data_IF_964622844543
#
_entry.id   IF_964622844543
#
_cell.length_a   1.000
_cell.length_b   1.000
_cell.length_c   1.000
_cell.angle_alpha   90.00
_cell.angle_beta   90.00
_cell.angle_gamma   90.00
#
_symmetry.space_group_name_H-M   'P 1'
#
loop_
_entity.id
_entity.type
_entity.pdbx_description
1 polymer ?
#
# COMPACT_ATOMS: atom_id res chain seq x y z
N UNK A 1 -2.45 8.03 13.97
CA UNK A 1 -2.15 8.21 12.77
C UNK A 1 -3.37 7.42 12.06
N UNK A 2 -3.93 7.31 11.00
CA UNK A 2 -4.91 6.89 10.00
C UNK A 2 -4.19 5.55 9.63
N UNK A 3 -3.03 4.88 9.70
CA UNK A 3 -2.10 3.75 9.23
C UNK A 3 -1.69 2.82 9.98
N UNK A 4 -1.40 3.73 11.62
CA UNK A 4 -1.04 2.96 12.69
C UNK A 4 -1.19 1.45 13.31
N UNK A 5 -2.69 1.33 12.86
CA UNK A 5 -3.00 -0.16 13.79
C UNK A 5 -2.55 -0.69 12.54
N UNK A 6 -2.57 -0.45 11.38
CA UNK A 6 -2.20 -1.55 10.02
C UNK A 6 -0.85 -1.99 9.95
N UNK A 7 0.20 -0.78 10.45
CA UNK A 7 1.75 -0.74 10.56
C UNK A 7 1.82 -1.94 11.70
N UNK A 8 1.10 -1.54 12.79
CA UNK A 8 1.33 -2.55 14.10
C UNK A 8 1.12 -4.11 13.93
N UNK A 9 -0.25 -4.36 12.87
CA UNK A 9 -1.04 -5.55 12.49
C UNK A 9 0.60 -6.78 11.64
N UNK A 10 0.50 -5.43 10.47
CA UNK A 10 1.41 -6.35 9.64
C UNK A 10 2.84 -6.26 9.92
N UNK A 11 3.49 -5.87 10.87
CA UNK A 11 4.67 -5.81 11.29
C UNK A 11 4.46 -7.44 12.61
N UNK A 12 3.45 -7.52 13.86
CA UNK A 12 3.24 -8.51 14.18
C UNK A 12 3.24 -9.80 13.61
N UNK A 13 2.73 -9.69 12.11
CA UNK A 13 2.49 -10.63 11.21
C UNK A 13 3.81 -11.26 10.94
N UNK A 14 4.56 -10.55 10.35
CA UNK A 14 5.91 -10.57 10.33
C UNK A 14 6.75 -11.09 11.00
N UNK A 15 6.54 -10.51 12.35
CA UNK A 15 7.17 -11.42 13.66
C UNK A 15 6.89 -12.76 13.63
N UNK A 16 5.70 -13.37 13.23
CA UNK A 16 5.81 -15.03 12.91
C UNK A 16 7.15 -15.66 12.75
N UNK A 17 7.48 -15.15 11.60
CA UNK A 17 8.65 -15.93 10.69
C UNK A 17 10.06 -14.82 11.56
N UNK A 18 10.00 -14.46 12.58
CA UNK A 18 11.08 -14.46 13.58
C UNK A 18 12.06 -15.34 13.82
N UNK A 19 13.08 -15.83 13.41
CA UNK A 19 13.95 -16.68 13.57
C UNK A 19 13.73 -18.22 12.88
N UNK A 20 12.95 -18.43 11.73
CA UNK A 20 12.31 -19.29 11.44
C UNK A 20 13.32 -18.93 10.03
N UNK A 21 14.35 -20.19 9.47
CA UNK A 21 15.34 -20.89 8.68
C UNK A 21 14.74 -20.79 7.30
N UNK A 22 13.26 -21.63 7.16
CA UNK A 22 12.74 -22.14 6.39
C UNK A 22 10.92 -21.58 6.27
N UNK A 23 10.71 -21.42 4.95
CA UNK A 23 8.76 -21.25 5.19
C UNK A 23 8.18 -22.61 5.34
N UNK A 24 7.61 -22.48 6.56
CA UNK A 24 6.24 -23.49 6.45
C UNK A 24 4.93 -23.18 5.81
N UNK A 25 4.17 -24.00 5.24
CA UNK A 25 2.94 -23.91 4.93
C UNK A 25 1.77 -23.42 6.12
N UNK A 26 1.99 -23.54 7.26
CA UNK A 26 1.15 -23.18 8.12
C UNK A 26 1.33 -22.41 8.77
N UNK A 27 2.29 -21.54 8.79
CA UNK A 27 3.19 -19.81 8.95
C UNK A 27 2.66 -19.10 8.28
N UNK A 28 2.92 -19.59 6.55
CA UNK A 28 2.36 -18.91 5.58
C UNK A 28 0.99 -18.32 5.81
N UNK A 29 0.05 -19.60 6.35
CA UNK A 29 -1.26 -19.50 6.18
C UNK A 29 -1.33 -18.74 7.15
N UNK A 30 -0.95 -18.63 8.77
CA UNK A 30 -1.01 -18.18 9.40
C UNK A 30 -1.29 -16.74 9.44
N UNK A 31 0.13 -16.35 8.87
CA UNK A 31 0.40 -14.69 8.23
C UNK A 31 -0.33 -14.27 7.74
N UNK A 32 -0.95 -14.98 6.19
CA UNK A 32 -1.91 -14.47 5.68
C UNK A 32 -2.89 -14.01 5.67
N UNK A 33 -3.63 -14.54 6.88
CA UNK A 33 -4.63 -14.43 7.44
C UNK A 33 -4.49 -13.80 8.51
N UNK A 34 -3.74 -13.48 8.92
CA UNK A 34 -3.36 -12.12 10.00
C UNK A 34 -3.30 -10.65 8.88
N UNK A 35 -2.68 -10.43 7.87
CA UNK A 35 -2.85 -9.65 7.18
C UNK A 35 -3.53 -9.43 6.42
N UNK A 36 -4.54 -10.10 6.48
CA UNK A 36 -6.21 -10.07 5.66
C UNK A 36 -6.79 -9.17 6.40
N UNK A 37 -6.73 -9.62 7.81
CA UNK A 37 -7.55 -8.95 8.83
C UNK A 37 -7.11 -7.68 9.22
N UNK A 38 -5.81 -7.48 8.90
CA UNK A 38 -5.57 -6.12 9.00
C UNK A 38 -5.62 -5.10 8.10
N UNK A 39 -5.50 -5.29 6.89
CA UNK A 39 -6.27 -4.81 5.78
C UNK A 39 -7.48 -4.67 6.03
N UNK A 40 -8.83 -5.55 6.02
CA UNK A 40 -10.12 -4.80 6.26
C UNK A 40 -10.38 -4.22 7.32
N UNK A 41 -9.21 -4.11 8.80
CA UNK A 41 -9.54 -3.44 9.71
C UNK A 41 -9.21 -1.97 8.78
N UNK A 42 -8.85 -2.05 8.16
CA UNK A 42 -7.72 -0.18 7.34
C UNK A 42 -8.94 -0.20 6.13
N UNK A 43 -10.29 -0.84 6.02
CA UNK A 43 -11.11 -0.30 5.13
C UNK A 43 -10.93 -0.18 3.77
N UNK A 44 -9.36 -1.59 3.51
CA UNK A 44 -9.47 -2.12 2.15
C UNK A 44 -10.79 -2.74 1.54
N UNK A 45 -10.34 -2.40 0.19
CA UNK A 45 -11.79 -2.79 -0.38
C UNK A 45 -11.71 -4.64 0.03
N UNK A 46 -12.67 -5.93 -0.01
CA UNK A 46 -12.47 -6.60 0.12
C UNK A 46 -11.89 -8.11 -1.05
N UNK A 47 -12.00 -7.52 -2.07
CA UNK A 47 -11.19 -8.28 -3.96
C UNK A 47 -9.90 -7.90 -3.23
N UNK A 48 -9.58 -6.27 -3.22
CA UNK A 48 -7.91 -6.34 -2.93
C UNK A 48 -7.03 -7.03 -2.08
N UNK A 49 -7.86 -6.69 -0.78
CA UNK A 49 -7.61 -8.02 0.15
C UNK A 49 -6.97 -9.18 0.16
N UNK A 50 -7.92 -9.53 -0.27
CA UNK A 50 -7.76 -11.11 -1.28
C UNK A 50 -6.78 -11.32 -1.89
N UNK A 51 -6.86 -10.79 -3.34
CA UNK A 51 -5.99 -11.07 -4.12
C UNK A 51 -4.53 -10.67 -3.72
N UNK A 52 -4.38 -9.45 -2.89
CA UNK A 52 -3.26 -8.87 -2.23
C UNK A 52 -2.11 -10.02 -1.42
N UNK A 53 -3.27 -11.22 -0.49
CA UNK A 53 -2.91 -12.15 0.13
C UNK A 53 -2.69 -13.18 -0.34
N UNK A 54 -3.26 -13.53 -1.47
CA UNK A 54 -3.21 -14.60 -2.36
C UNK A 54 -1.97 -14.28 -3.10
N UNK A 55 -1.52 -13.33 -3.37
CA UNK A 55 -0.22 -13.26 -4.48
C UNK A 55 1.07 -13.38 -3.33
N UNK A 56 1.08 -12.70 -2.08
CA UNK A 56 1.84 -12.76 -1.33
C UNK A 56 2.11 -14.28 -0.81
N UNK A 57 0.87 -15.07 -0.21
CA UNK A 57 1.39 -16.73 0.07
C UNK A 57 1.78 -17.21 -1.07
N UNK A 58 1.76 -17.25 -2.16
CA UNK A 58 1.89 -17.77 -3.67
C UNK A 58 3.48 -17.71 -3.85
N UNK A 59 3.78 -16.35 -3.89
CA UNK A 59 5.23 -15.72 -4.13
C UNK A 59 6.10 -15.99 -2.80
N UNK A 60 5.42 -16.29 -1.29
CA UNK A 60 6.73 -16.68 -0.28
C UNK A 60 6.48 -17.97 -0.51
N UNK A 61 5.69 -18.71 -0.96
CA UNK A 61 6.10 -20.22 -1.17
C UNK A 61 6.61 -20.67 -2.50
N UNK A 62 6.59 -19.88 -3.75
CA UNK A 62 7.34 -20.37 -4.67
C UNK A 62 8.83 -19.30 -4.92
N UNK A 63 9.47 -18.32 -3.78
CA UNK A 63 10.22 -17.62 -3.82
C UNK A 63 11.41 -18.12 -3.05
N UNK A 64 12.61 -18.16 -3.81
CA UNK A 64 13.66 -19.07 -3.08
C UNK A 64 14.27 -17.37 -1.77
N UNK A 65 14.56 -17.84 -0.65
CA UNK A 65 15.32 -16.96 0.28
C UNK A 65 16.16 -16.50 -0.35
N UNK A 66 16.91 -15.20 -0.71
CA UNK A 66 18.08 -14.79 -0.96
C UNK A 66 19.04 -15.35 -0.40
N UNK A 67 20.38 -15.65 -0.57
CA UNK A 67 21.78 -15.80 0.76
C UNK A 67 21.79 -14.83 1.14
N UNK A 68 21.73 -15.06 2.49
CA UNK A 68 21.87 -13.97 3.62
C UNK A 68 20.93 -13.20 4.35
N UNK A 69 19.77 -13.23 3.62
CA UNK A 69 18.71 -12.43 3.87
C UNK A 69 17.78 -13.34 4.56
N UNK A 70 17.54 -12.99 6.22
CA UNK A 70 16.29 -13.59 6.64
C UNK A 70 15.12 -13.29 6.12
N UNK A 71 14.55 -14.71 6.18
CA UNK A 71 13.04 -14.42 6.15
C UNK A 71 12.24 -13.71 6.44
N UNK A 72 11.94 -13.53 7.47
CA UNK A 72 11.14 -12.14 8.23
C UNK A 72 11.44 -10.36 7.12
N UNK A 73 12.85 -10.67 6.78
CA UNK A 73 12.96 -9.51 5.62
C UNK A 73 12.89 -9.86 4.58
N UNK A 74 12.58 -11.13 4.05
CA UNK A 74 12.32 -11.38 2.55
C UNK A 74 10.31 -11.02 2.76
N UNK A 75 9.80 -11.87 3.44
CA UNK A 75 8.55 -11.65 3.38
C UNK A 75 8.05 -9.92 3.82
N UNK A 76 8.42 -9.00 4.95
CA UNK A 76 8.79 -7.68 4.57
C UNK A 76 8.89 -7.09 3.62
N UNK A 77 10.02 -7.78 2.60
CA UNK A 77 10.13 -6.75 1.05
C UNK A 77 9.31 -7.29 -0.06
N UNK A 78 8.81 -8.41 0.56
CA UNK A 78 7.91 -8.60 -0.69
C UNK A 78 6.43 -8.38 -0.53
N UNK A 79 5.60 -8.52 0.67
CA UNK A 79 4.39 -7.59 1.27
C UNK A 79 4.45 -5.37 0.92
N UNK A 80 6.10 -5.58 0.85
CA UNK A 80 6.27 -3.83 0.66
C UNK A 80 5.59 -3.72 -0.80
N UNK A 81 6.72 -4.77 -1.67
CA UNK A 81 6.37 -4.64 -2.94
C UNK A 81 5.30 -4.80 -3.67
N UNK A 82 4.52 -5.67 -2.63
CA UNK A 82 2.50 -6.15 -3.42
C UNK A 82 1.70 -4.76 -2.74
N UNK A 83 2.18 -3.84 -1.62
CA UNK A 83 1.67 -2.77 -1.60
C UNK A 83 1.65 -1.77 -2.53
N UNK A 84 2.95 -1.66 -2.77
CA UNK A 84 3.44 -1.15 -4.15
C UNK A 84 2.80 -0.58 -5.28
N UNK A 85 2.68 -2.48 -5.71
CA UNK A 85 2.03 -2.74 -6.96
C UNK A 85 0.49 -2.33 -6.94
N UNK A 86 -0.04 -2.20 -5.85
CA UNK A 86 -1.40 -2.02 -5.80
C UNK A 86 -1.57 -0.32 -5.81
N UNK A 87 -0.63 0.70 -5.11
CA UNK A 87 -0.92 1.61 -5.55
C UNK A 87 -0.96 2.49 -6.66
N UNK A 88 -0.65 1.12 -7.74
CA UNK A 88 0.14 1.78 -9.33
C UNK A 88 1.63 2.43 -9.21
N UNK A 89 1.51 2.78 -10.86
CA UNK A 89 2.47 3.55 -11.36
C UNK A 89 2.75 5.23 -10.77
N UNK A 90 3.63 5.96 -10.62
CA UNK A 90 3.33 7.27 -10.11
C UNK A 90 3.02 7.63 -11.82
N UNK A 91 2.31 8.28 -11.35
CA UNK A 91 1.78 9.25 -12.51
C UNK A 91 2.34 10.92 -12.17
N UNK A 92 2.15 11.65 -13.06
CA UNK A 92 2.60 13.42 -13.12
C UNK A 92 1.12 13.77 -13.70
N UNK A 93 0.53 14.74 -13.45
CA UNK A 93 -0.58 15.49 -14.05
C UNK A 93 0.00 17.14 -14.30
N UNK A 94 0.28 16.74 -15.02
CA UNK A 94 0.60 18.19 -15.84
C UNK A 94 -0.13 19.66 -15.81
N UNK A 95 -0.55 20.17 -16.20
CA UNK A 95 -1.68 21.47 -16.00
C UNK A 95 -1.07 21.74 -17.82
N UNK A 96 -2.62 21.64 -18.33
CA UNK A 96 -2.47 22.43 -19.72
C UNK A 96 -3.94 23.03 -20.05
N UNK A 97 -4.17 24.10 -21.22
CA UNK A 97 -5.13 24.82 -21.25
C UNK A 97 -6.46 23.74 -20.99
N UNK A 98 -6.82 23.52 -19.76
CA UNK A 98 -8.07 22.81 -19.30
C UNK A 98 -9.10 23.39 -18.34
N UNK A 99 -10.19 23.30 -18.04
CA UNK A 99 -11.08 23.25 -17.05
C UNK A 99 -11.13 22.13 -16.00
N UNK A 100 -10.51 22.56 -15.00
CA UNK A 100 -10.74 21.23 -14.11
C UNK A 100 -12.14 21.60 -13.00
N UNK A 101 -12.81 20.12 -13.26
CA UNK A 101 -13.91 20.69 -11.91
C UNK A 101 -13.79 19.88 -11.03
N UNK A 102 -13.90 20.20 -10.10
CA UNK A 102 -13.10 19.62 -8.05
C UNK A 102 -14.88 18.88 -7.91
N UNK A 103 -14.76 18.20 -7.29
CA UNK A 103 -16.57 16.64 -7.19
C UNK A 103 -16.17 16.08 -6.07
N UNK A 104 -17.06 16.41 -5.32
CA UNK A 104 -17.12 14.80 -4.02
C UNK A 104 -18.01 15.49 -3.05
N UNK A 105 -18.12 14.58 -1.80
CA UNK A 105 -18.87 14.70 -0.71
C UNK A 105 -18.55 16.28 0.23
N UNK A 106 -19.53 16.45 1.00
CA UNK A 106 -19.42 17.50 1.86
C UNK A 106 -18.46 17.45 2.42
N UNK A 107 -17.54 18.67 2.82
CA UNK A 107 -16.45 18.13 3.76
C UNK A 107 -15.21 17.18 4.07
N UNK A 108 -15.18 16.91 2.26
CA UNK A 108 -13.91 16.13 2.20
C UNK A 108 -12.87 17.28 1.06
N UNK A 109 -12.82 18.56 1.60
CA UNK A 109 -11.53 19.40 2.01
C UNK A 109 -12.26 20.12 0.47
N UNK A 110 -12.98 19.50 -0.71
CA UNK A 110 -13.22 20.12 -2.26
C UNK A 110 -12.10 21.64 -2.37
N UNK A 111 -12.81 22.56 -1.96
CA UNK A 111 -12.13 24.15 -1.73
C UNK A 111 -10.47 24.13 -1.37
N UNK A 112 -10.29 23.85 -0.39
CA UNK A 112 -9.17 23.33 0.54
C UNK A 112 -8.01 23.08 -0.89
N UNK A 113 -8.25 21.61 -1.44
CA UNK A 113 -7.79 21.02 -2.72
C UNK A 113 -7.36 21.49 -3.70
N UNK A 114 -8.49 22.98 -4.26
CA UNK A 114 -8.86 23.55 -5.06
C UNK A 114 -7.36 24.68 -5.32
N UNK A 115 -7.37 25.22 -3.53
CA UNK A 115 -6.41 25.77 -3.63
C UNK A 115 -5.24 25.55 -3.73
N UNK A 116 -4.89 24.58 -2.81
CA UNK A 116 -3.30 23.80 -3.06
C UNK A 116 -3.02 23.64 -4.35
N UNK A 117 -3.78 22.93 -5.26
CA UNK A 117 -3.58 22.37 -6.62
C UNK A 117 -3.38 23.37 -7.84
N UNK A 118 -3.89 24.25 -7.06
CA UNK A 118 -3.51 26.06 -7.93
C UNK A 118 -2.45 26.67 -7.48
N UNK A 119 -2.25 26.83 -6.32
CA UNK A 119 -0.85 27.22 -5.99
C UNK A 119 0.00 26.13 -6.22
N UNK A 120 0.20 24.85 -5.81
CA UNK A 120 1.29 24.18 -6.78
C UNK A 120 1.60 23.79 -7.98
N UNK A 121 -0.07 24.34 -8.63
CA UNK A 121 0.75 24.36 -10.41
C UNK A 121 1.45 25.37 -10.32
N UNK A 122 0.95 26.79 -10.22
CA UNK A 122 1.69 28.11 -10.11
C UNK A 122 3.11 27.51 -9.79
N UNK A 123 3.39 27.52 -9.04
CA UNK A 123 4.96 27.21 -8.41
C UNK A 123 5.69 26.29 -9.20
N UNK A 124 5.31 25.02 -9.52
CA UNK A 124 6.09 23.91 -10.22
C UNK A 124 6.19 24.32 -11.68
N UNK A 125 4.69 24.70 -12.32
CA UNK A 125 4.62 24.67 -13.59
C UNK A 125 4.93 25.86 -14.38
N UNK A 126 4.84 27.01 -13.18
CA UNK A 126 4.47 28.36 -14.15
C UNK A 126 3.30 29.08 -14.62
N UNK A 127 2.28 28.15 -14.40
CA UNK A 127 1.11 28.43 -14.87
C UNK A 127 -0.04 29.34 -14.22
N UNK A 128 -0.96 30.20 -15.60
CA UNK A 128 -1.84 30.81 -14.90
C UNK A 128 -2.90 29.99 -14.06
N UNK A 129 -3.56 29.99 -13.05
CA UNK A 129 -4.32 29.13 -12.71
C UNK A 129 -5.81 30.32 -11.88
N UNK A 130 -7.04 30.31 -12.95
CA UNK A 130 -7.98 31.10 -12.23
C UNK A 130 -9.05 30.11 -11.53
#
# INVERSE_FOLDING_TARGET
MALEGLKRRILGSVGLLKGKREVDEETVRELTRSLRRALLEADFNVRQAKELTERIERRLMEEETRPGVKLDTHAMNLIYTELVRLLGPAREIKPHNETVLMVGLYGQGKTTTTAKVAEWWRRKHGVKVA
#
